data_IF_767583021251
#
_entry.id   IF_767583021251
#
_cell.length_a   1.000
_cell.length_b   1.000
_cell.length_c   1.000
_cell.angle_alpha   90.00
_cell.angle_beta   90.00
_cell.angle_gamma   90.00
#
_symmetry.space_group_name_H-M   'P 1'
#
loop_
_entity.id
_entity.type
_entity.pdbx_description
1 polymer ?
2 non-polymer ?
3 non-polymer ?
4 non-polymer ?
5 water ?
#
# COMPACT_ATOMS: atom_id res chain seq x y z
N UNK A 1 -3.09 -7.35 14.55
CA UNK A 1 -3.91 -7.17 13.32
C UNK A 1 -4.53 -5.78 13.30
N UNK A 2 -4.96 -5.35 12.11
CA UNK A 2 -5.70 -4.11 11.96
C UNK A 2 -7.00 -4.43 11.20
N UNK A 3 -8.01 -3.58 11.36
CA UNK A 3 -9.31 -3.80 10.75
C UNK A 3 -9.89 -2.54 10.12
N UNK A 4 -10.70 -2.72 9.09
CA UNK A 4 -11.48 -1.62 8.50
C UNK A 4 -12.82 -2.13 7.99
N UNK A 5 -13.88 -1.39 8.32
CA UNK A 5 -15.23 -1.73 7.93
C UNK A 5 -15.83 -0.63 7.06
N UNK A 6 -16.26 -1.01 5.85
CA UNK A 6 -16.85 -0.07 4.91
C UNK A 6 -18.28 0.33 5.30
N UNK A 7 -18.97 -0.53 6.05
CA UNK A 7 -20.31 -0.19 6.55
C UNK A 7 -20.20 0.92 7.58
N UNK A 8 -20.74 2.09 7.25
CA UNK A 8 -20.64 3.26 8.11
C UNK A 8 -19.32 3.99 8.03
N UNK A 9 -18.45 3.61 7.09
CA UNK A 9 -17.15 4.26 6.93
C UNK A 9 -17.32 5.71 6.50
N UNK A 10 -16.50 6.59 7.09
CA UNK A 10 -16.38 7.98 6.67
C UNK A 10 -14.90 8.37 6.72
N UNK A 11 -14.56 9.62 6.32
CA UNK A 11 -13.15 10.03 6.37
C UNK A 11 -12.46 9.80 7.71
N UNK A 12 -13.21 9.91 8.80
CA UNK A 12 -12.66 9.73 10.13
C UNK A 12 -12.28 8.27 10.41
N UNK A 13 -13.21 7.34 10.21
CA UNK A 13 -12.93 5.92 10.47
C UNK A 13 -11.88 5.37 9.51
N UNK A 14 -11.83 5.90 8.30
CA UNK A 14 -10.77 5.54 7.37
C UNK A 14 -9.41 6.01 7.89
N UNK A 15 -9.35 7.27 8.35
CA UNK A 15 -8.13 7.82 8.94
C UNK A 15 -7.65 7.01 10.13
N UNK A 16 -8.59 6.55 10.94
CA UNK A 16 -8.27 5.69 12.08
C UNK A 16 -7.65 4.37 11.62
N UNK A 17 -8.22 3.79 10.56
CA UNK A 17 -7.66 2.56 9.97
C UNK A 17 -6.23 2.76 9.44
N UNK A 18 -5.99 3.86 8.75
CA UNK A 18 -4.65 4.14 8.20
C UNK A 18 -3.64 4.41 9.33
N UNK A 19 -4.08 5.11 10.38
CA UNK A 19 -3.25 5.30 11.57
C UNK A 19 -2.89 3.94 12.18
N UNK A 20 -3.89 3.08 12.35
CA UNK A 20 -3.68 1.73 12.89
C UNK A 20 -2.70 0.92 12.05
N UNK A 21 -2.85 1.02 10.73
CA UNK A 21 -1.97 0.32 9.80
C UNK A 21 -0.51 0.76 9.96
N UNK A 22 -0.28 2.08 9.92
CA UNK A 22 1.06 2.64 10.15
C UNK A 22 1.65 2.17 11.48
N UNK A 23 0.85 2.26 12.55
CA UNK A 23 1.34 1.93 13.89
C UNK A 23 1.59 0.44 14.08
N UNK A 24 1.02 -0.38 13.22
CA UNK A 24 1.28 -1.81 13.25
C UNK A 24 2.61 -2.19 12.60
N UNK A 25 3.22 -1.28 11.85
CA UNK A 25 4.50 -1.56 11.22
C UNK A 25 5.60 -1.22 12.21
N UNK A 26 6.46 -2.21 12.53
CA UNK A 26 7.47 -1.96 13.55
C UNK A 26 8.66 -1.18 13.01
N UNK A 27 9.27 -0.39 13.87
CA UNK A 27 10.49 0.33 13.53
C UNK A 27 11.33 0.49 14.79
N UNK A 28 12.62 0.68 14.58
CA UNK A 28 13.58 0.79 15.67
C UNK A 28 14.08 2.24 15.78
N UNK A 29 14.12 2.96 14.67
CA UNK A 29 14.50 4.37 14.65
C UNK A 29 13.64 5.17 13.69
N UNK A 30 13.74 6.49 13.81
CA UNK A 30 13.21 7.41 12.84
C UNK A 30 14.35 8.14 12.16
N UNK A 31 14.13 8.46 10.88
CA UNK A 31 15.07 9.22 10.11
C UNK A 31 14.34 10.49 9.71
N UNK A 32 14.87 11.62 10.15
CA UNK A 32 14.21 12.91 10.01
C UNK A 32 12.77 12.83 10.51
N UNK A 33 12.59 12.14 11.63
CA UNK A 33 11.31 12.04 12.31
C UNK A 33 10.26 11.13 11.62
N UNK A 34 10.71 10.34 10.64
CA UNK A 34 9.84 9.40 9.94
C UNK A 34 10.27 7.97 10.30
N UNK A 35 9.32 7.13 10.71
CA UNK A 35 9.63 5.73 11.02
C UNK A 35 10.38 5.03 9.88
N UNK A 36 11.48 4.37 10.23
CA UNK A 36 12.29 3.62 9.28
C UNK A 36 11.92 2.14 9.41
N UNK A 37 11.33 1.59 8.36
CA UNK A 37 10.95 0.18 8.38
C UNK A 37 12.19 -0.70 8.52
N UNK A 38 12.01 -1.85 9.14
CA UNK A 38 13.13 -2.72 9.47
C UNK A 38 13.75 -3.34 8.23
N UNK A 39 15.07 -3.64 8.27
CA UNK A 39 15.74 -4.34 7.17
C UNK A 39 15.12 -5.70 6.90
N UNK A 40 14.84 -6.45 7.96
CA UNK A 40 14.20 -7.74 7.82
C UNK A 40 13.54 -8.17 9.12
N UNK A 41 12.59 -9.09 8.98
CA UNK A 41 11.93 -9.73 10.11
C UNK A 41 11.81 -11.20 9.73
N UNK A 42 12.03 -12.10 10.69
CA UNK A 42 12.04 -13.53 10.40
C UNK A 42 10.78 -14.20 10.90
N UNK A 43 10.31 -15.18 10.13
CA UNK A 43 9.14 -15.96 10.49
C UNK A 43 7.84 -15.23 10.21
N UNK A 44 6.82 -15.59 10.96
CA UNK A 44 5.46 -15.08 10.74
C UNK A 44 5.31 -13.61 11.14
N UNK A 45 6.19 -13.12 12.02
CA UNK A 45 6.18 -11.73 12.45
C UNK A 45 6.47 -10.73 11.34
N UNK A 46 6.89 -11.23 10.17
CA UNK A 46 7.08 -10.38 9.00
C UNK A 46 5.76 -9.90 8.41
N UNK A 47 4.66 -10.59 8.70
CA UNK A 47 3.40 -10.34 8.00
C UNK A 47 2.31 -9.79 8.91
N UNK A 48 1.79 -8.63 8.54
CA UNK A 48 0.64 -8.03 9.18
C UNK A 48 -0.62 -8.53 8.49
N UNK A 49 -1.65 -8.83 9.27
CA UNK A 49 -2.96 -9.20 8.72
C UNK A 49 -3.91 -8.01 8.81
N UNK A 50 -4.48 -7.62 7.67
CA UNK A 50 -5.49 -6.58 7.62
C UNK A 50 -6.84 -7.23 7.37
N UNK A 51 -7.77 -7.04 8.29
CA UNK A 51 -9.13 -7.53 8.13
C UNK A 51 -10.00 -6.45 7.53
N UNK A 52 -10.48 -6.69 6.31
CA UNK A 52 -11.31 -5.71 5.60
C UNK A 52 -12.71 -6.27 5.37
N UNK A 53 -13.71 -5.47 5.71
CA UNK A 53 -15.11 -5.86 5.59
C UNK A 53 -15.82 -4.97 4.61
N UNK A 54 -16.49 -5.59 3.64
CA UNK A 54 -17.27 -4.83 2.68
C UNK A 54 -18.55 -4.34 3.33
N UNK A 55 -19.28 -3.50 2.62
CA UNK A 55 -20.48 -2.87 3.17
C UNK A 55 -21.45 -3.88 3.78
N UNK A 56 -21.58 -5.05 3.14
CA UNK A 56 -22.46 -6.12 3.62
C UNK A 56 -21.86 -6.99 4.71
N UNK A 57 -20.62 -6.71 5.12
CA UNK A 57 -20.01 -7.41 6.24
C UNK A 57 -19.26 -8.69 5.88
N UNK A 58 -19.13 -8.98 4.58
CA UNK A 58 -18.22 -10.05 4.15
C UNK A 58 -16.79 -9.55 4.28
N UNK A 59 -15.86 -10.46 4.49
CA UNK A 59 -14.49 -10.09 4.85
C UNK A 59 -13.42 -10.87 4.11
N UNK A 60 -12.32 -10.17 3.83
CA UNK A 60 -11.07 -10.81 3.46
C UNK A 60 -10.01 -10.39 4.46
N UNK A 61 -8.98 -11.22 4.60
CA UNK A 61 -7.81 -10.89 5.39
C UNK A 61 -6.64 -10.76 4.42
N UNK A 62 -5.97 -9.62 4.45
CA UNK A 62 -4.89 -9.33 3.53
C UNK A 62 -3.58 -9.41 4.32
N UNK A 63 -2.59 -10.10 3.74
CA UNK A 63 -1.28 -10.27 4.38
C UNK A 63 -0.33 -9.24 3.84
N UNK A 64 0.28 -8.46 4.73
CA UNK A 64 1.15 -7.37 4.35
C UNK A 64 2.54 -7.58 4.96
N UNK A 65 3.58 -7.50 4.12
CA UNK A 65 4.96 -7.58 4.59
C UNK A 65 5.31 -6.27 5.30
N UNK A 66 5.67 -6.37 6.58
CA UNK A 66 5.85 -5.18 7.43
C UNK A 66 7.16 -4.42 7.18
N UNK A 67 8.06 -5.01 6.39
CA UNK A 67 9.31 -4.33 6.04
C UNK A 67 9.16 -3.40 4.83
N UNK A 68 8.18 -3.66 3.97
CA UNK A 68 7.96 -2.85 2.77
C UNK A 68 6.51 -2.43 2.47
N UNK A 69 5.56 -2.87 3.31
CA UNK A 69 4.12 -2.64 3.15
C UNK A 69 3.53 -3.26 1.87
N UNK A 70 4.22 -4.24 1.28
CA UNK A 70 3.73 -4.93 0.09
C UNK A 70 2.69 -5.98 0.46
N UNK A 71 1.58 -5.98 -0.26
CA UNK A 71 0.56 -7.00 -0.13
C UNK A 71 1.11 -8.30 -0.73
N UNK A 72 1.09 -9.36 0.06
CA UNK A 72 1.62 -10.66 -0.38
C UNK A 72 0.51 -11.55 -0.94
N UNK A 73 -0.66 -11.45 -0.35
CA UNK A 73 -1.77 -12.34 -0.67
C UNK A 73 -2.93 -12.03 0.26
N UNK A 74 -3.94 -12.86 0.21
CA UNK A 74 -5.13 -12.63 1.02
C UNK A 74 -5.93 -13.91 1.18
N UNK A 75 -6.82 -13.91 2.16
CA UNK A 75 -7.69 -15.03 2.44
C UNK A 75 -9.14 -14.60 2.23
N UNK A 76 -9.86 -15.39 1.45
CA UNK A 76 -11.28 -15.16 1.23
C UNK A 76 -12.02 -16.46 1.54
N UNK A 77 -12.73 -16.44 2.66
CA UNK A 77 -13.36 -17.64 3.25
C UNK A 77 -12.33 -18.76 3.51
N UNK A 78 -12.30 -19.79 2.67
CA UNK A 78 -11.41 -20.94 2.92
C UNK A 78 -10.37 -21.09 1.81
N UNK A 79 -10.23 -20.07 0.98
CA UNK A 79 -9.26 -20.08 -0.09
C UNK A 79 -8.28 -18.94 0.09
N UNK A 80 -6.99 -19.26 0.10
CA UNK A 80 -5.94 -18.25 0.10
C UNK A 80 -5.47 -17.99 -1.33
N UNK A 81 -5.03 -16.75 -1.57
CA UNK A 81 -4.53 -16.32 -2.86
C UNK A 81 -3.23 -15.56 -2.65
N UNK A 82 -2.18 -15.94 -3.37
CA UNK A 82 -0.89 -15.28 -3.25
C UNK A 82 -0.40 -14.87 -4.62
N UNK A 83 0.35 -13.77 -4.68
CA UNK A 83 0.98 -13.37 -5.92
C UNK A 83 1.99 -14.43 -6.37
N UNK A 84 2.20 -14.49 -7.67
CA UNK A 84 3.17 -15.41 -8.24
C UNK A 84 4.53 -14.74 -8.19
N UNK A 85 5.14 -14.75 -7.01
CA UNK A 85 6.47 -14.15 -6.79
C UNK A 85 7.09 -14.82 -5.54
N UNK A 86 8.43 -14.90 -5.48
CA UNK A 86 9.06 -15.63 -4.36
C UNK A 86 8.73 -15.11 -2.96
N UNK A 87 8.67 -13.79 -2.81
CA UNK A 87 8.31 -13.18 -1.54
C UNK A 87 6.92 -13.61 -1.09
N UNK A 88 5.99 -13.75 -2.04
CA UNK A 88 4.64 -14.18 -1.73
C UNK A 88 4.58 -15.68 -1.43
N UNK A 89 5.29 -16.49 -2.20
CA UNK A 89 5.35 -17.93 -1.91
C UNK A 89 5.96 -18.14 -0.52
N UNK A 90 6.98 -17.37 -0.19
CA UNK A 90 7.57 -17.42 1.15
C UNK A 90 6.52 -17.08 2.19
N UNK A 91 5.79 -15.98 1.99
CA UNK A 91 4.71 -15.60 2.91
C UNK A 91 3.70 -16.73 3.08
N UNK A 92 3.45 -17.48 2.01
CA UNK A 92 2.47 -18.58 2.04
C UNK A 92 2.89 -19.69 3.01
N UNK A 93 4.15 -19.68 3.42
CA UNK A 93 4.64 -20.63 4.41
C UNK A 93 4.18 -20.27 5.81
N UNK A 94 3.79 -19.00 6.02
CA UNK A 94 3.45 -18.49 7.35
C UNK A 94 2.00 -18.08 7.58
N UNK A 95 1.32 -17.58 6.56
CA UNK A 95 -0.04 -17.08 6.75
C UNK A 95 -1.06 -17.90 5.98
N UNK A 96 -2.28 -17.94 6.54
CA UNK A 96 -3.42 -18.60 5.91
C UNK A 96 -3.19 -20.08 5.69
N UNK A 97 -2.35 -20.68 6.52
CA UNK A 97 -2.02 -22.11 6.42
C UNK A 97 -3.26 -23.00 6.57
N UNK A 98 -4.24 -22.55 7.35
CA UNK A 98 -5.46 -23.32 7.56
C UNK A 98 -6.48 -23.24 6.40
N UNK A 99 -6.19 -22.46 5.35
CA UNK A 99 -7.06 -22.42 4.17
C UNK A 99 -7.19 -23.81 3.54
N UNK A 100 -8.40 -24.13 3.08
CA UNK A 100 -8.66 -25.44 2.47
C UNK A 100 -7.93 -25.62 1.14
N UNK A 101 -7.79 -24.56 0.37
CA UNK A 101 -6.94 -24.59 -0.82
C UNK A 101 -6.21 -23.27 -1.01
N UNK A 102 -5.12 -23.34 -1.75
CA UNK A 102 -4.30 -22.18 -2.02
C UNK A 102 -4.21 -21.97 -3.50
N UNK A 103 -4.56 -20.77 -3.94
CA UNK A 103 -4.45 -20.41 -5.35
C UNK A 103 -3.32 -19.40 -5.52
N UNK A 104 -2.41 -19.70 -6.43
CA UNK A 104 -1.40 -18.74 -6.81
C UNK A 104 -1.95 -17.94 -7.97
N UNK A 105 -2.05 -16.63 -7.80
CA UNK A 105 -2.59 -15.76 -8.83
C UNK A 105 -1.66 -15.80 -10.04
N UNK A 106 -2.23 -15.59 -11.24
CA UNK A 106 -1.40 -15.71 -12.44
C UNK A 106 -0.64 -14.41 -12.79
N UNK A 107 -0.19 -13.69 -11.76
CA UNK A 107 0.68 -12.52 -11.92
C UNK A 107 1.40 -12.27 -10.61
N UNK A 108 2.51 -11.54 -10.68
CA UNK A 108 3.17 -10.98 -9.50
C UNK A 108 2.43 -9.72 -9.06
N UNK A 109 2.85 -9.14 -7.93
CA UNK A 109 2.13 -8.06 -7.29
C UNK A 109 2.57 -6.66 -7.68
N UNK A 110 3.52 -6.54 -8.60
CA UNK A 110 3.98 -5.20 -8.98
C UNK A 110 2.98 -4.52 -9.92
N UNK A 111 2.98 -3.19 -9.87
CA UNK A 111 1.98 -2.42 -10.58
C UNK A 111 1.95 -2.72 -12.09
N UNK A 112 3.11 -2.91 -12.69
CA UNK A 112 3.17 -3.13 -14.14
C UNK A 112 2.46 -4.42 -14.56
N UNK A 113 2.71 -5.51 -13.82
CA UNK A 113 2.05 -6.78 -14.12
C UNK A 113 0.56 -6.77 -13.81
N UNK A 114 0.18 -6.12 -12.71
CA UNK A 114 -1.23 -6.01 -12.32
C UNK A 114 -2.04 -5.25 -13.36
N UNK A 115 -1.46 -4.17 -13.87
CA UNK A 115 -2.10 -3.32 -14.89
C UNK A 115 -2.28 -4.08 -16.21
N UNK A 116 -1.29 -4.89 -16.58
CA UNK A 116 -1.40 -5.80 -17.72
C UNK A 116 -2.55 -6.78 -17.54
N UNK A 117 -2.59 -7.45 -16.40
CA UNK A 117 -3.65 -8.42 -16.10
C UNK A 117 -5.02 -7.74 -16.10
N UNK A 118 -5.08 -6.54 -15.52
CA UNK A 118 -6.34 -5.80 -15.38
C UNK A 118 -6.82 -5.21 -16.70
N UNK A 119 -5.89 -5.03 -17.64
CA UNK A 119 -6.21 -4.50 -18.95
C UNK A 119 -6.24 -2.99 -18.99
N UNK A 120 -5.77 -2.34 -17.94
CA UNK A 120 -5.75 -0.89 -17.89
C UNK A 120 -4.74 -0.36 -16.87
N UNK A 121 -4.20 0.84 -17.13
CA UNK A 121 -3.30 1.44 -16.17
C UNK A 121 -4.12 2.03 -15.04
N UNK A 122 -3.51 2.19 -13.88
CA UNK A 122 -4.29 2.62 -12.73
C UNK A 122 -4.62 4.12 -12.78
N UNK A 123 -4.02 4.85 -13.73
CA UNK A 123 -4.49 6.18 -14.10
C UNK A 123 -5.98 6.19 -14.50
N UNK A 124 -6.46 5.07 -15.01
CA UNK A 124 -7.84 4.94 -15.50
C UNK A 124 -8.78 4.23 -14.55
N UNK A 125 -8.27 3.79 -13.39
CA UNK A 125 -9.07 3.04 -12.43
C UNK A 125 -9.46 3.96 -11.27
N UNK A 126 -10.76 4.29 -11.15
CA UNK A 126 -11.22 5.05 -10.00
C UNK A 126 -10.91 4.37 -8.68
N UNK A 127 -10.51 5.17 -7.69
CA UNK A 127 -10.28 4.66 -6.35
C UNK A 127 -11.08 5.51 -5.38
N UNK A 128 -11.18 5.04 -4.14
CA UNK A 128 -12.03 5.65 -3.14
C UNK A 128 -12.56 4.56 -2.24
N UNK A 129 -13.37 4.93 -1.26
CA UNK A 129 -13.97 3.93 -0.38
C UNK A 129 -15.01 3.06 -1.10
N UNK A 130 -15.83 3.67 -1.98
CA UNK A 130 -16.72 2.79 -2.75
C UNK A 130 -15.96 1.77 -3.60
N UNK A 131 -14.87 2.19 -4.24
CA UNK A 131 -14.06 1.26 -5.03
C UNK A 131 -13.44 0.18 -4.15
N UNK A 132 -13.07 0.53 -2.92
CA UNK A 132 -12.51 -0.47 -2.00
C UNK A 132 -13.56 -1.52 -1.61
N UNK A 133 -14.79 -1.06 -1.36
CA UNK A 133 -15.90 -1.97 -1.07
C UNK A 133 -16.10 -2.96 -2.23
N UNK A 134 -16.07 -2.45 -3.47
CA UNK A 134 -16.14 -3.29 -4.67
C UNK A 134 -14.99 -4.28 -4.73
N UNK A 135 -13.79 -3.80 -4.42
CA UNK A 135 -12.59 -4.63 -4.53
C UNK A 135 -12.67 -5.82 -3.60
N UNK A 136 -13.07 -5.56 -2.36
CA UNK A 136 -13.25 -6.62 -1.37
C UNK A 136 -14.25 -7.64 -1.91
N UNK A 137 -15.37 -7.14 -2.42
CA UNK A 137 -16.43 -8.00 -2.94
C UNK A 137 -15.92 -8.89 -4.07
N UNK A 138 -15.18 -8.29 -4.99
CA UNK A 138 -14.58 -9.00 -6.12
C UNK A 138 -13.63 -10.11 -5.68
N UNK A 139 -12.80 -9.82 -4.68
CA UNK A 139 -11.78 -10.76 -4.24
C UNK A 139 -12.38 -11.94 -3.50
N UNK A 140 -13.64 -11.83 -3.06
CA UNK A 140 -14.31 -12.92 -2.36
C UNK A 140 -14.49 -14.14 -3.26
N UNK A 141 -14.61 -13.91 -4.56
CA UNK A 141 -14.79 -15.01 -5.51
C UNK A 141 -13.86 -14.90 -6.69
N UNK A 142 -13.07 -15.96 -6.86
CA UNK A 142 -11.95 -15.94 -7.76
C UNK A 142 -12.30 -15.54 -9.19
N UNK A 143 -11.62 -14.51 -9.67
CA UNK A 143 -11.72 -14.07 -11.05
C UNK A 143 -10.42 -13.29 -11.29
N UNK A 144 -9.44 -13.91 -11.94
CA UNK A 144 -8.08 -13.34 -11.93
C UNK A 144 -7.98 -11.99 -12.64
N UNK A 145 -8.77 -11.82 -13.69
CA UNK A 145 -8.83 -10.52 -14.38
C UNK A 145 -9.44 -9.44 -13.50
N UNK A 146 -10.61 -9.70 -12.94
CA UNK A 146 -11.27 -8.74 -12.05
C UNK A 146 -10.42 -8.50 -10.78
N UNK A 147 -9.80 -9.56 -10.28
CA UNK A 147 -8.94 -9.48 -9.10
C UNK A 147 -7.77 -8.51 -9.29
N UNK A 148 -7.15 -8.53 -10.47
CA UNK A 148 -6.05 -7.61 -10.75
C UNK A 148 -6.44 -6.15 -10.57
N UNK A 149 -7.63 -5.79 -11.07
CA UNK A 149 -8.14 -4.43 -10.90
C UNK A 149 -8.46 -4.15 -9.44
N UNK A 150 -9.09 -5.12 -8.78
CA UNK A 150 -9.43 -4.98 -7.38
C UNK A 150 -8.17 -4.80 -6.52
N UNK A 151 -7.10 -5.51 -6.87
CA UNK A 151 -5.86 -5.42 -6.12
C UNK A 151 -5.17 -4.06 -6.30
N UNK A 152 -5.28 -3.47 -7.50
CA UNK A 152 -4.78 -2.11 -7.72
C UNK A 152 -5.48 -1.11 -6.82
N UNK A 153 -6.79 -1.26 -6.69
CA UNK A 153 -7.56 -0.40 -5.79
C UNK A 153 -7.15 -0.64 -4.34
N UNK A 154 -7.03 -1.92 -3.99
CA UNK A 154 -6.74 -2.30 -2.61
C UNK A 154 -5.38 -1.77 -2.16
N UNK A 155 -4.37 -1.98 -3.00
CA UNK A 155 -3.00 -1.54 -2.68
C UNK A 155 -2.93 -0.04 -2.45
N UNK A 156 -3.63 0.71 -3.30
CA UNK A 156 -3.57 2.17 -3.23
C UNK A 156 -4.35 2.76 -2.05
N UNK A 157 -5.47 2.15 -1.69
CA UNK A 157 -6.30 2.63 -0.60
C UNK A 157 -5.86 2.11 0.77
N UNK A 158 -4.86 1.23 0.80
CA UNK A 158 -4.31 0.75 2.07
C UNK A 158 -2.83 1.13 2.16
N UNK A 159 -1.96 0.32 1.55
CA UNK A 159 -0.51 0.53 1.62
C UNK A 159 -0.05 1.93 1.19
N UNK A 160 -0.51 2.40 0.04
CA UNK A 160 -0.05 3.71 -0.45
C UNK A 160 -0.53 4.85 0.48
N UNK A 161 -1.75 4.73 1.01
CA UNK A 161 -2.26 5.71 1.97
C UNK A 161 -1.49 5.70 3.27
N UNK A 162 -1.08 4.51 3.73
CA UNK A 162 -0.20 4.41 4.89
C UNK A 162 1.14 5.12 4.65
N UNK A 163 1.69 4.99 3.45
CA UNK A 163 2.99 5.58 3.12
C UNK A 163 3.00 7.09 3.00
N UNK A 164 1.89 7.65 2.55
CA UNK A 164 1.81 9.09 2.25
C UNK A 164 0.51 9.69 2.78
N UNK A 165 0.64 10.72 3.61
CA UNK A 165 -0.51 11.47 4.13
C UNK A 165 -1.35 12.05 2.99
N UNK A 166 -0.71 12.51 1.93
CA UNK A 166 -1.42 13.06 0.78
C UNK A 166 -2.39 12.02 0.18
N UNK A 167 -1.91 10.79 0.02
CA UNK A 167 -2.75 9.75 -0.58
C UNK A 167 -3.91 9.39 0.36
N UNK A 168 -3.63 9.31 1.66
CA UNK A 168 -4.69 9.10 2.65
C UNK A 168 -5.79 10.16 2.50
N UNK A 169 -5.38 11.42 2.38
CA UNK A 169 -6.33 12.53 2.20
C UNK A 169 -7.12 12.43 0.88
N UNK A 170 -6.44 12.05 -0.19
CA UNK A 170 -7.10 11.82 -1.47
C UNK A 170 -8.21 10.78 -1.37
N UNK A 171 -7.95 9.70 -0.62
CA UNK A 171 -8.96 8.66 -0.42
C UNK A 171 -10.10 9.17 0.47
N UNK A 172 -9.75 9.98 1.46
CA UNK A 172 -10.77 10.63 2.30
C UNK A 172 -11.69 11.51 1.47
N UNK A 173 -11.12 12.23 0.49
CA UNK A 173 -11.92 13.05 -0.43
C UNK A 173 -12.83 12.17 -1.29
N UNK A 174 -12.46 10.90 -1.46
CA UNK A 174 -13.23 9.94 -2.23
C UNK A 174 -13.99 8.97 -1.35
N UNK A 175 -14.46 9.43 -0.19
CA UNK A 175 -15.20 8.58 0.74
C UNK A 175 -16.53 8.10 0.16
N UNK A 176 -17.20 8.94 -0.64
CA UNK A 176 -18.54 8.61 -1.15
C UNK A 176 -18.66 8.72 -2.67
N UNK A 177 -17.54 9.03 -3.33
CA UNK A 177 -17.47 9.12 -4.78
C UNK A 177 -16.05 8.74 -5.21
N UNK A 178 -15.95 7.70 -6.03
CA UNK A 178 -14.66 7.30 -6.58
C UNK A 178 -14.16 8.31 -7.58
N UNK A 179 -12.84 8.38 -7.71
CA UNK A 179 -12.23 9.18 -8.74
C UNK A 179 -10.86 8.62 -9.02
N UNK A 180 -10.46 8.64 -10.29
CA UNK A 180 -9.13 8.18 -10.65
C UNK A 180 -8.10 8.98 -9.84
N UNK A 181 -6.95 8.36 -9.52
CA UNK A 181 -5.93 9.04 -8.72
C UNK A 181 -5.36 10.28 -9.41
N UNK A 182 -5.04 11.31 -8.62
CA UNK A 182 -4.32 12.46 -9.15
C UNK A 182 -2.96 12.00 -9.69
N UNK A 183 -2.42 12.77 -10.64
CA UNK A 183 -1.08 12.52 -11.16
C UNK A 183 -0.04 12.57 -10.03
N UNK A 184 -0.26 13.45 -9.06
CA UNK A 184 0.60 13.52 -7.88
C UNK A 184 0.58 12.21 -7.09
N UNK A 185 -0.61 11.64 -6.94
CA UNK A 185 -0.76 10.35 -6.25
C UNK A 185 0.09 9.29 -6.94
N UNK A 186 -0.08 9.18 -8.25
CA UNK A 186 0.67 8.21 -9.05
C UNK A 186 2.17 8.42 -8.88
N UNK A 187 2.58 9.68 -8.93
CA UNK A 187 3.99 10.05 -8.81
C UNK A 187 4.59 9.64 -7.47
N UNK A 188 3.85 9.88 -6.38
CA UNK A 188 4.30 9.49 -5.04
C UNK A 188 4.44 7.99 -4.90
N UNK A 189 3.45 7.25 -5.41
CA UNK A 189 3.49 5.79 -5.40
C UNK A 189 4.76 5.31 -6.07
N UNK A 190 5.01 5.84 -7.26
CA UNK A 190 6.17 5.45 -8.05
C UNK A 190 7.51 5.88 -7.46
N UNK A 191 7.50 6.87 -6.56
CA UNK A 191 8.72 7.44 -5.98
C UNK A 191 9.03 7.03 -4.54
N UNK A 192 8.21 6.15 -3.96
CA UNK A 192 8.35 5.85 -2.54
C UNK A 192 9.74 5.30 -2.22
N UNK A 193 10.20 4.38 -3.07
CA UNK A 193 11.50 3.75 -2.88
C UNK A 193 12.62 4.77 -3.02
N UNK A 194 12.56 5.58 -4.08
CA UNK A 194 13.52 6.65 -4.32
C UNK A 194 13.59 7.66 -3.19
N UNK A 195 12.43 8.11 -2.72
CA UNK A 195 12.36 9.06 -1.61
C UNK A 195 12.90 8.47 -0.31
N UNK A 196 12.50 7.25 -0.02
CA UNK A 196 12.96 6.54 1.16
C UNK A 196 14.48 6.49 1.18
N UNK A 197 15.06 6.14 0.03
CA UNK A 197 16.50 6.04 -0.11
C UNK A 197 17.18 7.40 0.10
N UNK A 198 16.70 8.42 -0.60
CA UNK A 198 17.32 9.75 -0.54
C UNK A 198 17.21 10.41 0.82
N UNK A 199 16.14 10.13 1.55
CA UNK A 199 15.96 10.66 2.91
C UNK A 199 16.98 10.00 3.84
N UNK A 200 17.21 8.71 3.66
CA UNK A 200 18.24 8.02 4.42
C UNK A 200 19.65 8.49 4.06
N UNK A 201 19.93 8.64 2.76
CA UNK A 201 21.24 9.13 2.30
C UNK A 201 21.54 10.56 2.77
N UNK A 202 20.48 11.32 3.02
CA UNK A 202 20.62 12.69 3.51
C UNK A 202 21.14 12.76 4.96
N UNK A 203 21.00 11.68 5.73
CA UNK A 203 21.44 11.65 7.13
C UNK A 203 22.88 12.14 7.30
N UNK A 204 23.78 11.64 6.44
CA UNK A 204 25.19 12.03 6.48
C UNK A 204 25.59 13.02 5.40
N UNK A 205 24.62 13.72 4.83
CA UNK A 205 24.84 14.65 3.73
C UNK A 205 24.13 15.97 4.03
N UNK A 206 24.05 16.32 5.32
CA UNK A 206 23.47 17.58 5.77
C UNK A 206 22.02 17.81 5.33
N UNK A 207 21.25 16.72 5.22
CA UNK A 207 19.86 16.82 4.79
C UNK A 207 19.66 17.01 3.30
N UNK A 208 20.73 16.87 2.51
CA UNK A 208 20.67 17.06 1.06
C UNK A 208 20.61 15.69 0.36
N UNK A 209 19.67 15.54 -0.58
CA UNK A 209 19.56 14.33 -1.39
C UNK A 209 20.81 14.18 -2.26
N UNK A 210 21.39 12.98 -2.30
CA UNK A 210 22.47 12.67 -3.25
C UNK A 210 21.99 12.80 -4.69
N UNK A 211 20.74 12.35 -4.93
CA UNK A 211 20.09 12.42 -6.24
C UNK A 211 18.69 13.00 -6.03
N UNK A 212 18.35 14.10 -6.75
CA UNK A 212 17.02 14.68 -6.56
C UNK A 212 15.92 13.75 -7.07
N UNK A 213 14.73 13.90 -6.50
CA UNK A 213 13.58 13.10 -6.86
C UNK A 213 12.56 13.99 -7.57
N UNK A 214 12.15 13.59 -8.77
CA UNK A 214 11.16 14.34 -9.54
C UNK A 214 9.75 13.85 -9.21
N UNK A 215 8.89 14.77 -8.76
CA UNK A 215 7.49 14.49 -8.48
C UNK A 215 6.58 15.39 -9.31
N UNK A 216 5.30 15.00 -9.37
CA UNK A 216 4.23 15.89 -9.82
C UNK A 216 3.51 16.39 -8.59
N UNK A 217 3.20 17.69 -8.54
CA UNK A 217 2.52 18.27 -7.38
C UNK A 217 0.99 18.29 -7.52
N UNK A 218 0.32 18.74 -6.47
CA UNK A 218 -1.15 18.80 -6.42
C UNK A 218 -1.81 19.47 -7.62
N UNK A 219 -1.10 20.38 -8.27
CA UNK A 219 -1.64 21.17 -9.38
C UNK A 219 -1.27 20.61 -10.76
N UNK A 220 -0.65 19.43 -10.78
CA UNK A 220 -0.23 18.81 -12.05
C UNK A 220 1.14 19.26 -12.53
N UNK A 221 1.85 20.04 -11.70
CA UNK A 221 3.17 20.58 -12.07
C UNK A 221 4.33 19.73 -11.57
N UNK A 222 5.31 19.51 -12.45
CA UNK A 222 6.43 18.60 -12.19
C UNK A 222 7.54 19.30 -11.41
N UNK A 223 7.81 18.85 -10.18
CA UNK A 223 8.76 19.52 -9.29
C UNK A 223 9.89 18.60 -8.79
N UNK A 224 11.00 19.21 -8.40
CA UNK A 224 12.19 18.49 -7.94
C UNK A 224 12.34 18.59 -6.43
N UNK A 225 12.56 17.43 -5.79
CA UNK A 225 12.78 17.38 -4.35
C UNK A 225 14.28 17.15 -4.13
N UNK A 226 14.93 18.10 -3.47
CA UNK A 226 16.40 18.09 -3.35
C UNK A 226 16.92 17.92 -1.92
N UNK A 227 16.06 18.12 -0.96
CA UNK A 227 16.45 18.15 0.45
C UNK A 227 15.30 17.87 1.42
N UNK A 228 15.60 17.55 2.68
CA UNK A 228 14.60 17.19 3.67
C UNK A 228 13.70 18.31 4.18
N UNK A 229 13.92 19.55 3.73
CA UNK A 229 13.03 20.66 4.10
C UNK A 229 11.76 20.66 3.24
N UNK A 230 11.76 19.87 2.17
CA UNK A 230 10.59 19.77 1.30
C UNK A 230 9.36 19.27 2.08
N UNK A 231 8.20 19.79 1.69
CA UNK A 231 6.93 19.38 2.31
C UNK A 231 6.68 17.87 2.20
N UNK A 232 7.14 17.29 1.10
CA UNK A 232 7.04 15.84 0.89
C UNK A 232 7.67 15.11 2.08
N UNK A 233 8.82 15.60 2.53
CA UNK A 233 9.55 14.97 3.63
C UNK A 233 9.04 15.37 5.01
N UNK A 234 8.73 16.67 5.21
CA UNK A 234 8.31 17.15 6.53
C UNK A 234 6.84 16.85 6.84
N UNK A 235 6.04 16.80 5.81
CA UNK A 235 4.60 16.52 5.97
C UNK A 235 3.95 15.07 5.76
N UNK A 236 4.36 14.76 4.57
CA UNK A 236 3.70 13.84 3.64
C UNK A 236 4.10 12.39 3.90
N UNK A 237 5.33 12.02 3.55
CA UNK A 237 5.78 10.64 3.70
C UNK A 237 5.72 10.23 5.18
N UNK A 238 5.21 9.03 5.43
CA UNK A 238 5.01 8.55 6.81
C UNK A 238 5.81 7.31 7.13
N UNK A 239 6.45 6.72 6.12
CA UNK A 239 7.18 5.47 6.32
C UNK A 239 8.33 5.41 5.31
N UNK A 240 9.47 4.90 5.76
CA UNK A 240 10.64 4.77 4.90
C UNK A 240 10.98 3.31 4.68
N UNK A 241 11.08 2.94 3.40
CA UNK A 241 11.64 1.67 2.99
C UNK A 241 13.13 1.69 3.34
N UNK A 242 13.58 0.70 4.10
CA UNK A 242 14.97 0.61 4.51
C UNK A 242 15.85 0.48 3.27
N UNK A 243 16.91 1.28 3.21
CA UNK A 243 17.82 1.26 2.05
C UNK A 243 18.46 -0.12 1.85
N UNK A 244 18.52 -0.91 2.91
CA UNK A 244 19.00 -2.30 2.80
C UNK A 244 18.11 -3.16 1.88
N UNK A 245 16.85 -2.74 1.71
CA UNK A 245 15.91 -3.41 0.79
C UNK A 245 15.74 -2.68 -0.55
N UNK A 246 16.64 -1.73 -0.86
CA UNK A 246 16.56 -0.97 -2.10
C UNK A 246 17.76 -1.29 -2.99
X LIG B 1 15.89 22.86 -0.33
X LIG B 1 16.53 23.89 -1.25
X LIG B 1 15.57 25.09 -1.44
X LIG B 1 14.10 24.68 -1.52
X LIG B 1 13.75 23.69 -0.42
X LIG B 1 12.29 23.25 -0.39
X LIG B 1 18.87 23.47 -0.65
X LIG B 1 20.07 23.92 0.15
X LIG B 1 17.76 24.22 -0.55
X LIG B 1 15.91 25.78 -2.61
X LIG B 1 13.29 25.82 -1.43
X LIG B 1 14.56 22.56 -0.64
X LIG B 1 11.92 22.73 -1.64
X LIG B 1 18.97 22.46 -1.36
X LIG C 1 -18.34 3.94 0.85
X LIG C 1 -19.53 3.74 0.09
X LIG C 1 -18.58 3.56 2.31
X LIG C 1 -19.19 2.26 2.38
X LIG C 1 -19.46 4.65 2.93
X LIG C 1 -19.77 4.36 4.30
X LIG D 1 5.68 12.32 9.98
X LIG D 1 4.73 12.51 11.00
X LIG D 1 5.94 13.67 9.39
X LIG D 1 7.13 14.26 9.90
X LIG D 1 5.53 13.89 7.93
X LIG D 1 6.48 13.68 6.89
X LIG E 1 2.59 -1.98 -3.66
X LIG E 1 2.10 -2.63 -2.60
X LIG E 1 2.51 -3.97 -4.95
X LIG E 1 2.78 -2.64 -4.83
X LIG E 1 3.24 -2.04 -5.82
X LIG E 1 1.87 -2.03 -1.42
X LIG E 1 1.80 -3.98 -2.72
X LIG E 1 2.02 -4.65 -3.92
#
# INVERSE_FOLDING_TARGET
DVSFRLSGADPSSYGMFIKDLRNALPHTEKVYNIPLLLPSVSGAGRYLLMHLFNYDGNTITVAVDVTNVYIMGYLALTTSYFFNEPAADLASQYVFRSARRKITLPYSGNYERLQIAAGKPREKIPIGLPALDTAISTLLHYDSTAAAGALLVLIQTTAEAARFKYIEQQIQERAYRDEVPSSATISLENSWSGLSKQIQLAQGNNGVFRTPTVLVDSKGNRVQITNVTSNVVTSNIQLLLNTKNI
NAG C1 C2 C3 C4 C5 C6 C7 C8 N2 O3 O4 O5 O6 O7
GOL C1 O1 C2 O2 C3 O3
GOL C1 O1 C2 O2 C3 O3
CYT N3 C4 N1 C2 O2 N4 C5 C6
#
